data_IF_050400073088
#
_entry.id   IF_050400073088
#
_cell.length_a   1.000
_cell.length_b   1.000
_cell.length_c   1.000
_cell.angle_alpha   90.00
_cell.angle_beta   90.00
_cell.angle_gamma   90.00
#
_symmetry.space_group_name_H-M   'P 1'
#
loop_
_entity.id
_entity.type
_entity.pdbx_description
1 polymer ?
#
# COMPACT_ATOMS: atom_id res chain seq x y z
N UNK A 1 -18.90 27.25 -0.19
CA UNK A 1 -18.60 26.11 -2.00
C UNK A 1 -19.25 26.64 -3.08
N UNK A 2 -18.67 27.48 -4.12
CA UNK A 2 -19.15 27.77 -4.97
C UNK A 2 -20.02 26.35 -6.09
N UNK A 3 -21.18 26.63 -6.25
CA UNK A 3 -21.86 25.98 -7.14
C UNK A 3 -21.39 24.82 -8.26
N UNK A 4 -19.91 25.46 -8.86
CA UNK A 4 -19.20 25.59 -9.73
C UNK A 4 -18.32 23.85 -9.44
N UNK A 5 -18.42 23.80 -8.67
CA UNK A 5 -16.99 22.83 -8.30
C UNK A 5 -17.77 21.30 -8.00
N UNK A 6 -19.07 21.40 -7.26
CA UNK A 6 -19.94 20.69 -7.30
C UNK A 6 -20.04 19.23 -7.89
N UNK A 7 -20.15 19.44 -9.49
CA UNK A 7 -19.96 17.93 -10.14
C UNK A 7 -18.87 17.71 -10.56
N UNK A 8 -17.62 17.95 -9.92
CA UNK A 8 -15.89 18.08 -10.39
C UNK A 8 -16.21 16.60 -9.29
N UNK A 9 -16.40 16.91 -7.93
CA UNK A 9 -16.52 16.24 -6.75
C UNK A 9 -17.30 15.07 -6.72
N UNK A 10 -18.70 15.39 -7.37
CA UNK A 10 -19.24 14.50 -7.71
C UNK A 10 -19.29 13.12 -8.51
N UNK A 11 -18.26 13.63 -9.70
CA UNK A 11 -17.47 12.37 -10.75
C UNK A 11 -16.67 11.99 -10.24
N UNK A 12 -15.79 12.38 -8.98
CA UNK A 12 -14.88 11.80 -8.87
C UNK A 12 -15.25 10.88 -7.61
N UNK A 13 -16.46 11.20 -6.65
CA UNK A 13 -16.73 10.06 -5.88
C UNK A 13 -17.39 9.11 -6.36
N UNK A 14 -17.87 9.49 -7.82
CA UNK A 14 -18.69 8.08 -8.67
C UNK A 14 -17.50 7.33 -9.09
N UNK A 15 -16.17 7.66 -9.72
CA UNK A 15 -15.11 7.09 -9.79
C UNK A 15 -14.56 6.61 -8.52
N UNK A 16 -14.47 6.51 -7.56
CA UNK A 16 -14.25 6.55 -6.24
C UNK A 16 -15.08 4.98 -5.97
N UNK A 17 -16.45 5.56 -6.32
CA UNK A 17 -17.77 4.21 -5.55
C UNK A 17 -17.57 2.99 -7.00
N UNK A 18 -16.90 3.02 -7.98
CA UNK A 18 -16.68 2.22 -8.71
C UNK A 18 -15.08 1.87 -8.77
N UNK A 19 -14.27 1.77 -8.58
CA UNK A 19 -12.69 1.85 -8.11
C UNK A 19 -12.64 1.17 -7.46
N UNK A 20 -13.02 1.42 -5.71
CA UNK A 20 -13.03 1.15 -4.16
C UNK A 20 -13.04 -0.32 -4.42
N UNK A 21 -14.66 -0.96 -4.87
CA UNK A 21 -14.95 -2.44 -5.08
C UNK A 21 -13.98 -3.31 -5.65
N UNK A 22 -13.67 -2.63 -6.78
CA UNK A 22 -12.95 -3.40 -7.64
C UNK A 22 -11.81 -4.04 -7.28
N UNK A 23 -10.86 -3.49 -6.56
CA UNK A 23 -9.86 -3.38 -5.87
C UNK A 23 -10.12 -4.55 -4.33
N UNK A 24 -11.00 -4.73 -3.57
CA UNK A 24 -11.30 -6.08 -2.65
C UNK A 24 -11.74 -7.54 -3.61
N UNK A 25 -12.07 -7.09 -4.87
CA UNK A 25 -12.25 -8.36 -5.48
C UNK A 25 -10.94 -9.01 -5.84
N UNK A 26 -9.86 -8.30 -6.27
CA UNK A 26 -8.81 -8.63 -6.59
C UNK A 26 -7.60 -8.89 -5.52
N UNK A 27 -8.28 -9.13 -3.97
CA UNK A 27 -7.37 -9.05 -3.11
C UNK A 27 -7.38 -10.66 -2.46
N UNK A 28 -8.18 -11.77 -3.35
CA UNK A 28 -8.04 -12.93 -2.90
C UNK A 28 -7.11 -13.60 -4.40
N UNK A 29 -5.69 -13.34 -3.93
CA UNK A 29 -5.04 -13.93 -4.75
C UNK A 29 -3.19 -13.91 -4.13
N UNK A 30 -2.92 -14.76 -3.15
CA UNK A 30 -1.64 -14.32 -2.21
C UNK A 30 -0.71 -15.20 -1.44
N UNK A 31 -1.92 -16.46 -0.98
CA UNK A 31 -1.15 -17.36 0.00
C UNK A 31 -1.43 -18.68 -0.81
N UNK A 32 -0.12 -19.08 -1.53
CA UNK A 32 0.00 -20.64 -1.81
C UNK A 32 -0.12 -21.40 -0.32
N UNK A 33 -1.01 -22.10 -0.46
CA UNK A 33 -1.66 -23.62 0.55
C UNK A 33 -0.59 -24.33 0.10
N UNK A 34 0.75 -25.18 0.69
CA UNK A 34 1.08 -26.33 0.56
C UNK A 34 -0.26 -26.94 1.43
N UNK A 35 -0.95 -27.76 0.60
CA UNK A 35 -2.05 -28.30 1.35
C UNK A 35 -1.03 -29.90 1.22
N UNK A 36 -0.73 -29.81 2.26
CA UNK A 36 -0.25 -31.12 2.82
C UNK A 36 -1.58 -32.28 3.57
N UNK A 37 -1.54 -33.27 2.36
CA UNK A 37 -2.30 -34.03 2.52
C UNK A 37 -1.76 -34.87 4.24
N UNK A 38 -3.03 -34.91 4.40
CA UNK A 38 -3.06 -35.94 6.11
C UNK A 38 -3.54 -34.62 6.85
N UNK A 39 -5.02 -34.61 7.44
CA UNK A 39 -5.50 -35.09 8.59
C UNK A 39 -5.45 -34.07 9.86
N UNK A 40 -4.72 -32.91 9.36
CA UNK A 40 -4.58 -31.76 10.39
C UNK A 40 -5.40 -30.89 10.35
N UNK A 41 -5.99 -30.49 11.60
CA UNK A 41 -6.36 -29.38 11.82
C UNK A 41 -6.84 -28.09 10.72
N UNK A 42 -7.33 -27.95 9.66
CA UNK A 42 -7.23 -26.63 8.64
C UNK A 42 -7.56 -25.65 9.31
N UNK A 43 -6.40 -24.55 9.26
CA UNK A 43 -7.16 -23.49 10.09
C UNK A 43 -7.60 -22.48 9.29
N UNK A 44 -8.92 -22.31 9.99
CA UNK A 44 -9.74 -21.47 9.31
C UNK A 44 -9.33 -20.12 8.99
N UNK A 45 -8.42 -19.82 9.80
CA UNK A 45 -7.64 -18.02 9.50
C UNK A 45 -6.44 -18.55 8.57
N UNK A 46 -6.76 -18.21 7.44
CA UNK A 46 -5.84 -18.40 6.59
C UNK A 46 -4.36 -18.61 6.16
N UNK A 47 -3.79 -17.99 7.25
CA UNK A 47 -2.99 -17.03 7.88
C UNK A 47 -1.96 -18.47 8.50
N UNK A 48 -1.08 -18.92 7.92
CA UNK A 48 -0.11 -20.17 9.07
C UNK A 48 0.81 -19.44 9.68
N UNK A 49 1.13 -18.17 10.05
CA UNK A 49 2.00 -17.89 10.98
C UNK A 49 1.55 -15.87 11.47
N UNK A 50 1.63 -15.46 12.72
CA UNK A 50 1.31 -13.99 12.93
C UNK A 50 1.82 -13.31 11.52
N UNK A 51 2.92 -13.65 11.49
CA UNK A 51 3.37 -12.56 10.36
C UNK A 51 2.74 -12.69 8.91
N UNK A 52 2.09 -13.57 8.75
CA UNK A 52 1.68 -13.65 7.38
C UNK A 52 0.25 -13.08 7.32
N UNK A 53 -0.16 -12.80 8.89
CA UNK A 53 -1.82 -11.63 9.20
C UNK A 53 -1.37 -10.37 8.84
N UNK A 54 0.11 -10.15 9.61
CA UNK A 54 0.27 -8.57 9.60
C UNK A 54 0.92 -8.31 7.76
N UNK A 55 1.52 -9.43 7.13
CA UNK A 55 1.49 -8.99 5.78
C UNK A 55 0.07 -8.62 5.15
N UNK A 56 -0.69 -9.45 5.11
CA UNK A 56 -2.14 -9.55 4.58
C UNK A 56 -2.74 -8.12 5.38
N UNK A 57 -2.90 -7.88 6.67
CA UNK A 57 -3.29 -6.59 6.96
C UNK A 57 -2.57 -5.13 6.57
N UNK A 58 -0.87 -5.19 6.59
CA UNK A 58 -0.68 -4.40 5.60
C UNK A 58 -0.83 -4.17 4.28
N UNK A 59 -1.18 -5.24 3.63
CA UNK A 59 -1.64 -5.45 2.16
C UNK A 59 -2.95 -4.27 1.98
N UNK A 60 -3.75 -4.77 2.66
CA UNK A 60 -5.26 -4.12 3.16
C UNK A 60 -4.96 -2.53 3.34
N UNK A 61 -4.29 -2.47 4.04
CA UNK A 61 -3.90 -0.80 4.26
C UNK A 61 -3.35 -0.26 3.92
N UNK A 62 -2.24 -0.76 3.04
CA UNK A 62 -1.93 0.65 1.79
C UNK A 62 -2.86 0.20 0.83
N UNK A 63 -3.66 -0.68 0.11
CA UNK A 63 -4.40 -0.46 -1.17
C UNK A 63 -5.76 0.58 -0.29
N UNK A 64 -6.06 0.82 0.66
CA UNK A 64 -6.34 1.73 1.14
C UNK A 64 -5.76 3.21 1.36
N UNK A 65 -4.73 3.05 1.75
CA UNK A 65 -4.00 4.57 1.61
C UNK A 65 -3.50 4.93 0.44
N UNK A 66 -2.93 4.13 -0.93
CA UNK A 66 -3.09 4.85 -1.91
C UNK A 66 -3.80 5.86 -2.11
N UNK A 67 -5.25 5.09 -2.50
CA UNK A 67 -6.10 6.41 -3.14
C UNK A 67 -6.48 7.88 -1.96
N UNK A 68 -6.66 7.37 -0.82
CA UNK A 68 -6.45 8.08 0.12
C UNK A 68 -5.72 9.88 0.00
N UNK A 69 -3.70 9.50 -0.46
CA UNK A 69 -3.35 10.10 -0.81
C UNK A 69 -3.26 10.61 -1.53
N UNK A 70 -3.56 10.36 -2.51
CA UNK A 70 -4.03 10.82 -3.63
C UNK A 70 -5.05 12.14 -3.58
N UNK A 71 -5.97 12.04 -3.05
CA UNK A 71 -7.18 12.52 -2.55
C UNK A 71 -6.80 13.95 -1.79
N UNK A 72 -6.17 13.81 -0.58
CA UNK A 72 -5.23 14.66 0.22
C UNK A 72 -4.39 15.42 -0.04
N UNK A 73 -3.52 14.96 -1.44
CA UNK A 73 -2.76 15.74 -2.80
C UNK A 73 -4.16 16.86 -3.26
N UNK A 74 -5.02 16.43 -3.90
CA UNK A 74 -5.72 17.12 -4.73
C UNK A 74 -6.59 17.85 -3.57
N UNK A 75 -6.80 17.78 -2.54
CA UNK A 75 -7.56 18.94 -1.39
C UNK A 75 -6.53 19.93 -1.16
N UNK A 76 -4.99 19.72 -0.82
CA UNK A 76 -3.97 20.41 -0.69
C UNK A 76 -3.94 21.23 -1.79
N UNK A 77 -3.53 20.41 -2.75
CA UNK A 77 -3.49 21.77 -4.48
C UNK A 77 -4.83 22.62 -4.18
N UNK A 78 -6.26 22.12 -3.71
CA UNK A 78 -7.37 23.05 -4.28
C UNK A 78 -7.41 24.32 -3.06
N UNK A 79 -6.42 23.74 -1.88
CA UNK A 79 -6.63 24.85 -0.96
C UNK A 79 -5.37 26.24 -1.52
N UNK A 80 -4.39 25.82 -2.12
CA UNK A 80 -3.26 25.97 -1.85
C UNK A 80 -3.66 27.62 -3.48
N UNK A 81 -4.65 26.94 -4.15
CA UNK A 81 -5.38 27.76 -5.42
C UNK A 81 -6.56 28.70 -4.93
N UNK A 82 -7.09 28.33 -3.89
CA UNK A 82 -8.47 29.17 -2.68
C UNK A 82 -7.67 30.36 -2.24
N UNK A 83 -6.55 29.93 -1.74
CA UNK A 83 -5.81 31.12 -0.64
C UNK A 83 -5.90 32.51 -1.25
N UNK A 84 -5.71 32.84 -2.38
CA UNK A 84 -5.20 33.68 -2.99
C UNK A 84 -5.01 35.30 -2.49
N UNK A 85 -4.17 35.16 -1.79
CA UNK A 85 -3.81 36.64 -1.14
C UNK A 85 -3.97 36.72 0.96
N UNK A 86 -4.51 35.38 1.10
CA UNK A 86 -4.82 35.14 2.51
C UNK A 86 -3.83 34.23 3.24
N UNK A 87 -2.86 34.98 4.23
CA UNK A 87 -1.47 34.36 4.33
C UNK A 87 -2.01 33.07 5.35
N UNK A 88 -3.55 32.90 5.85
CA UNK A 88 -3.31 31.99 7.38
C UNK A 88 -4.06 30.62 6.00
N UNK A 89 -4.73 31.31 5.04
CA UNK A 89 -5.07 29.80 4.14
C UNK A 89 -4.15 28.91 3.75
N UNK A 90 -3.10 30.14 3.57
CA UNK A 90 -1.74 29.93 2.53
C UNK A 90 -0.51 28.91 3.84
N UNK A 91 -0.63 29.20 4.91
CA UNK A 91 -0.53 28.37 5.95
C UNK A 91 -0.54 27.48 6.55
N UNK A 92 -1.70 26.82 6.13
CA UNK A 92 -2.82 25.92 6.29
C UNK A 92 -2.55 24.76 5.49
N UNK A 93 -2.78 24.93 4.01
CA UNK A 93 -2.33 24.63 2.74
C UNK A 93 -1.00 23.89 2.72
N UNK A 94 -0.24 24.89 3.13
CA UNK A 94 1.82 23.95 3.07
C UNK A 94 1.15 23.27 4.25
N UNK A 95 0.46 23.32 5.62
CA UNK A 95 0.53 22.31 6.36
C UNK A 95 0.20 21.23 5.83
N UNK A 96 -1.27 20.93 5.40
CA UNK A 96 -1.93 19.93 4.52
C UNK A 96 -0.99 19.24 3.85
N UNK A 97 -0.66 19.95 2.82
CA UNK A 97 0.48 19.44 1.98
C UNK A 97 1.81 18.58 2.48
N UNK A 98 2.45 19.26 3.45
CA UNK A 98 3.64 18.44 3.87
C UNK A 98 2.84 17.21 4.62
N UNK A 99 1.68 17.18 5.16
CA UNK A 99 1.26 16.00 6.21
C UNK A 99 1.02 14.70 5.14
N UNK A 100 0.70 15.39 3.94
CA UNK A 100 0.66 14.53 2.69
C UNK A 100 1.48 13.54 2.48
N UNK A 101 2.67 14.51 2.10
CA UNK A 101 3.88 14.58 1.80
C UNK A 101 4.53 12.96 2.72
N UNK A 102 4.35 13.56 3.59
CA UNK A 102 5.07 12.92 4.73
C UNK A 102 4.41 10.71 4.95
N UNK A 103 2.98 11.24 4.96
CA UNK A 103 2.12 9.92 4.67
C UNK A 103 2.72 9.13 3.32
N UNK A 104 2.75 9.44 2.19
CA UNK A 104 3.04 9.54 0.73
C UNK A 104 4.44 8.93 0.98
N UNK A 105 5.59 9.62 1.67
CA UNK A 105 7.13 9.10 1.85
C UNK A 105 6.95 7.80 2.52
N UNK A 106 6.24 7.61 3.85
CA UNK A 106 6.00 6.94 4.98
C UNK A 106 5.58 5.24 3.73
N UNK A 107 4.94 5.15 3.05
CA UNK A 107 4.70 4.75 2.19
C UNK A 107 5.39 3.96 1.19
N UNK A 108 6.25 4.54 0.44
CA UNK A 108 6.98 4.41 -0.37
C UNK A 108 8.53 3.79 0.62
N UNK A 109 8.92 4.50 1.69
CA UNK A 109 9.67 4.04 2.38
C UNK A 109 10.05 2.53 3.39
N UNK A 110 8.10 2.29 3.19
CA UNK A 110 8.21 1.13 3.30
C UNK A 110 8.55 -0.48 2.82
N UNK A 111 7.35 0.25 1.41
CA UNK A 111 7.93 -0.80 -0.03
C UNK A 111 9.29 -1.37 0.14
N UNK A 112 10.39 0.69 0.17
CA UNK A 112 11.61 -0.09 -0.34
C UNK A 112 13.06 -0.47 1.00
N UNK A 113 12.23 -0.55 1.44
CA UNK A 113 12.80 -1.46 2.91
C UNK A 113 12.50 -3.29 2.66
N UNK A 114 11.30 -3.29 2.12
CA UNK A 114 10.37 -4.62 1.94
C UNK A 114 11.26 -5.16 1.12
N UNK A 115 11.68 -4.72 -0.26
CA UNK A 115 12.50 -4.97 -1.50
C UNK A 115 14.29 -5.18 -0.67
N UNK A 116 14.61 -4.09 0.11
CA UNK A 116 15.75 -4.57 0.15
C UNK A 116 15.99 -6.12 1.06
N UNK A 117 15.12 -6.22 1.93
CA UNK A 117 15.26 -7.30 2.80
C UNK A 117 14.88 -8.64 1.76
N UNK A 118 14.34 -8.64 0.97
CA UNK A 118 13.89 -9.90 0.08
C UNK A 118 14.79 -10.11 -0.60
N UNK A 119 15.92 -8.94 -1.47
CA UNK A 119 16.76 -9.02 -2.02
C UNK A 119 17.95 -9.97 -1.50
N UNK A 120 18.09 -8.93 -0.11
CA UNK A 120 19.21 -9.75 0.69
C UNK A 120 18.82 -11.45 1.31
N UNK A 121 17.91 -11.61 1.02
CA UNK A 121 17.50 -12.97 1.49
C UNK A 121 17.51 -13.96 0.78
N UNK A 122 17.09 -13.47 -0.59
CA UNK A 122 17.03 -14.13 -1.81
C UNK A 122 18.48 -14.39 -2.04
N UNK A 123 19.09 -13.83 -2.17
CA UNK A 123 20.90 -13.45 -2.65
C UNK A 123 21.68 -14.49 -1.67
N UNK A 124 21.20 -15.10 -0.12
CA UNK A 124 21.78 -15.54 0.83
C UNK A 124 21.13 -16.86 0.58
N UNK A 125 20.18 -16.95 0.07
CA UNK A 125 19.59 -18.21 -0.15
C UNK A 125 20.38 -18.89 -1.72
N UNK A 126 20.34 -17.96 -2.82
CA UNK A 126 20.74 -18.36 -4.00
C UNK A 126 22.40 -18.77 -3.88
N UNK A 127 23.05 -18.64 -3.15
CA UNK A 127 24.37 -18.53 -3.22
C UNK A 127 24.97 -20.04 -2.35
N UNK A 128 24.05 -20.54 -1.11
CA UNK A 128 24.28 -21.69 -0.45
C UNK A 128 23.63 -22.81 -1.02
N UNK A 129 22.78 -22.72 -1.78
CA UNK A 129 22.23 -24.11 -2.73
C UNK A 129 23.83 -24.23 -4.19
N UNK A 130 24.12 -22.86 -4.47
CA UNK A 130 25.38 -23.13 -5.47
C UNK A 130 26.35 -23.65 -4.54
N UNK A 131 27.07 -23.53 -3.60
CA UNK A 131 28.52 -23.95 -2.82
C UNK A 131 27.95 -25.20 -2.54
N UNK A 132 26.80 -25.91 -2.00
CA UNK A 132 26.75 -27.34 -1.99
C UNK A 132 26.75 -28.30 -3.11
N UNK A 133 26.27 -27.94 -4.47
CA UNK A 133 26.69 -28.55 -5.48
C UNK A 133 27.74 -28.77 -6.19
N UNK A 134 28.95 -27.71 -5.85
CA UNK A 134 30.13 -27.64 -6.20
C UNK A 134 31.20 -28.63 -5.00
N UNK A 135 30.31 -28.98 -3.59
CA UNK A 135 31.27 -29.67 -2.72
C UNK A 135 31.01 -30.65 -3.05
N UNK A 136 30.42 -31.67 -3.44
CA UNK A 136 29.81 -32.87 -4.44
C UNK A 136 30.44 -33.63 -5.26
N UNK A 137 31.36 -32.65 -5.66
CA UNK A 137 31.59 -32.42 -7.32
C UNK A 137 33.53 -32.86 -7.17
N UNK A 138 34.10 -33.09 -5.94
CA UNK A 138 35.26 -33.53 -5.90
C UNK A 138 35.35 -34.87 -5.25
#
# INVERSE_FOLDING_TARGET
>A
MDKKYIPLVILFFLVALIVIPTSFVFAQSGGNVPTGGGGGLVNPLQYGSISDFIAALLRIVATIAFPIIVLFMIYAGFLFVSARGNPDKLTEAKRIFLWTLIGALIILGAEAISIAIQRTVKDIQGNVITSSILAERD
#
